data_IF_275907157636
#
_entry.id   IF_275907157636
#
_cell.length_a   1.000
_cell.length_b   1.000
_cell.length_c   1.000
_cell.angle_alpha   90.00
_cell.angle_beta   90.00
_cell.angle_gamma   90.00
#
_symmetry.space_group_name_H-M   'P 1'
#
loop_
_entity.id
_entity.type
_entity.pdbx_description
1 polymer ?
#
# COMPACT_ATOMS: atom_id res chain seq x y z
N UNK A 1 25.84 35.80 -34.85
CA UNK A 1 25.15 35.25 -34.03
C UNK A 1 23.82 35.52 -34.18
N UNK A 2 22.83 34.96 -34.90
CA UNK A 2 21.55 35.42 -34.66
C UNK A 2 20.61 35.94 -33.64
N UNK A 3 20.16 36.79 -33.25
CA UNK A 3 19.66 37.16 -32.19
C UNK A 3 18.46 36.23 -31.65
N UNK A 4 17.61 36.03 -32.71
CA UNK A 4 16.21 34.76 -33.17
C UNK A 4 16.74 33.54 -32.40
N UNK A 5 18.49 33.16 -32.88
CA UNK A 5 18.51 31.66 -31.92
C UNK A 5 18.82 31.74 -30.78
N UNK A 6 19.43 32.85 -30.05
CA UNK A 6 20.06 33.38 -28.75
C UNK A 6 18.36 33.07 -28.18
N UNK A 7 17.53 34.18 -28.62
CA UNK A 7 16.19 33.91 -27.49
C UNK A 7 15.48 32.82 -27.99
N UNK A 8 15.56 32.15 -28.58
CA UNK A 8 14.97 30.65 -29.02
C UNK A 8 15.47 29.76 -27.69
N UNK A 9 17.17 29.79 -27.70
CA UNK A 9 17.97 28.96 -26.93
C UNK A 9 17.36 29.39 -25.14
N UNK A 10 17.68 30.46 -25.11
CA UNK A 10 17.30 30.82 -23.69
C UNK A 10 15.48 30.50 -23.02
N UNK A 11 14.93 30.50 -23.64
CA UNK A 11 13.25 30.40 -23.92
C UNK A 11 13.19 28.81 -23.66
N UNK A 12 13.64 27.91 -24.34
CA UNK A 12 13.99 26.69 -24.04
C UNK A 12 14.79 26.06 -23.15
N UNK A 13 15.68 26.92 -22.58
CA UNK A 13 16.22 26.85 -21.50
C UNK A 13 15.49 27.20 -19.91
N UNK A 14 14.91 27.77 -20.15
CA UNK A 14 14.35 28.57 -18.73
C UNK A 14 12.70 27.34 -19.02
N UNK A 15 12.28 26.62 -19.61
CA UNK A 15 11.29 25.95 -19.86
C UNK A 15 11.45 24.68 -19.59
N UNK A 16 12.72 24.37 -19.66
CA UNK A 16 13.10 22.93 -18.86
C UNK A 16 13.39 22.87 -17.23
N UNK A 17 14.02 24.08 -16.96
CA UNK A 17 13.91 24.55 -15.56
C UNK A 17 13.08 24.83 -14.87
N UNK A 18 11.65 25.42 -15.34
CA UNK A 18 10.60 25.10 -14.32
C UNK A 18 9.59 24.00 -14.37
N UNK A 19 10.20 22.94 -15.21
CA UNK A 19 9.46 21.99 -15.45
C UNK A 19 9.28 20.91 -13.85
N UNK A 20 8.37 21.31 -13.21
CA UNK A 20 8.35 20.84 -11.89
C UNK A 20 8.11 19.05 -11.91
N UNK A 21 9.54 18.58 -10.88
CA UNK A 21 9.66 16.80 -10.89
C UNK A 21 8.16 16.46 -10.64
N UNK A 22 7.55 15.73 -11.80
CA UNK A 22 6.15 14.70 -10.89
C UNK A 22 6.15 14.08 -10.02
N UNK A 23 5.57 14.06 -9.20
CA UNK A 23 5.40 13.34 -8.09
C UNK A 23 5.32 11.97 -8.33
N UNK A 24 6.52 11.24 -8.08
CA UNK A 24 6.45 9.57 -8.51
C UNK A 24 5.06 8.81 -7.52
N UNK A 25 4.34 7.98 -7.97
CA UNK A 25 3.44 7.68 -7.48
C UNK A 25 3.76 6.27 -6.90
N UNK A 26 4.52 5.19 -7.10
CA UNK A 26 4.63 4.30 -6.66
C UNK A 26 6.71 4.58 -6.83
N UNK A 27 6.92 4.12 -5.12
CA UNK A 27 8.31 4.16 -5.15
C UNK A 27 9.01 2.77 -5.54
N UNK A 28 10.44 3.25 -5.81
CA UNK A 28 10.96 1.68 -6.70
C UNK A 28 11.18 0.34 -5.76
N UNK A 29 11.18 0.51 -4.41
CA UNK A 29 11.05 -0.53 -3.25
C UNK A 29 9.65 -1.07 -3.25
N UNK A 30 8.70 -0.37 -3.55
CA UNK A 30 6.74 -1.04 -3.54
C UNK A 30 7.03 -1.55 -4.96
N UNK A 31 7.75 -1.36 -5.53
CA UNK A 31 7.80 -2.36 -7.45
C UNK A 31 7.95 -3.75 -6.91
N UNK A 32 8.78 -3.74 -6.00
CA UNK A 32 9.63 -4.93 -6.07
C UNK A 32 8.93 -5.86 -4.96
N UNK A 33 7.86 -5.61 -4.44
CA UNK A 33 6.31 -6.42 -3.52
C UNK A 33 6.25 -7.70 -4.38
N UNK A 34 6.08 -7.74 -5.61
CA UNK A 34 6.16 -8.82 -5.98
C UNK A 34 6.65 -9.80 -5.67
N UNK A 35 8.41 -10.04 -5.23
CA UNK A 35 9.36 -10.43 -5.17
C UNK A 35 9.91 -10.55 -3.75
N UNK A 36 9.98 -9.23 -3.32
CA UNK A 36 10.07 -9.31 -1.57
C UNK A 36 8.98 -8.79 -0.85
N UNK A 37 8.01 -9.31 -1.11
CA UNK A 37 6.78 -8.96 -0.06
C UNK A 37 7.01 -9.95 1.05
N UNK A 38 6.58 -9.58 2.37
CA UNK A 38 5.83 -10.08 3.47
C UNK A 38 5.16 -11.05 3.10
N UNK A 39 4.56 -10.91 2.28
CA UNK A 39 3.03 -12.28 2.00
C UNK A 39 3.81 -13.18 1.15
N UNK A 40 4.12 -12.68 -0.02
CA UNK A 40 4.63 -13.67 -0.88
C UNK A 40 6.18 -14.48 -0.16
N UNK A 41 7.06 -14.51 0.69
CA UNK A 41 8.09 -14.45 1.22
C UNK A 41 7.85 -15.77 2.48
N UNK A 42 7.01 -14.61 3.68
CA UNK A 42 6.90 -15.27 4.67
C UNK A 42 5.95 -15.91 4.91
N UNK A 43 4.82 -15.90 4.25
CA UNK A 43 3.18 -17.06 4.65
C UNK A 43 4.11 -18.27 3.95
N UNK A 44 4.88 -18.44 2.39
CA UNK A 44 5.17 -19.00 1.75
C UNK A 44 6.13 -20.26 2.27
N UNK A 45 7.00 -19.53 3.13
CA UNK A 45 7.36 -20.54 4.16
C UNK A 45 7.05 -20.74 5.29
N UNK A 46 6.19 -20.16 6.12
CA UNK A 46 5.72 -20.37 6.89
C UNK A 46 4.28 -21.80 6.46
N UNK A 47 4.15 -21.71 5.72
CA UNK A 47 3.41 -22.04 4.89
C UNK A 47 4.04 -23.81 4.83
N UNK A 48 4.84 -23.99 4.14
CA UNK A 48 5.94 -25.25 4.33
C UNK A 48 6.60 -25.48 5.70
N UNK A 49 7.44 -24.83 6.25
CA UNK A 49 8.12 -24.98 7.63
C UNK A 49 7.73 -25.13 8.90
N UNK A 50 6.03 -24.32 9.09
CA UNK A 50 5.81 -24.55 10.05
C UNK A 50 4.54 -23.73 10.35
N UNK A 51 3.44 -24.86 10.17
CA UNK A 51 2.34 -24.19 10.25
C UNK A 51 1.58 -23.63 11.55
N UNK A 52 2.04 -24.18 12.72
CA UNK A 52 1.76 -23.04 14.36
C UNK A 52 2.44 -21.79 13.91
N UNK A 53 3.35 -21.51 13.75
CA UNK A 53 3.82 -20.09 13.29
C UNK A 53 2.57 -19.25 11.95
N UNK A 54 2.43 -20.56 11.15
CA UNK A 54 1.43 -20.04 10.21
C UNK A 54 -0.08 -19.50 11.04
N UNK A 55 -0.48 -20.11 12.17
CA UNK A 55 -1.78 -19.98 12.66
C UNK A 55 -1.76 -18.76 13.99
N UNK A 56 0.22 -18.75 14.33
CA UNK A 56 0.01 -17.71 15.60
C UNK A 56 -0.12 -16.19 14.22
N UNK A 57 0.53 -16.12 13.53
CA UNK A 57 0.73 -15.06 12.95
C UNK A 57 -0.69 -14.67 11.87
N UNK A 58 -1.50 -15.29 11.69
CA UNK A 58 -3.01 -14.63 11.15
C UNK A 58 -3.93 -15.11 11.48
N UNK A 59 -4.06 -15.66 13.29
CA UNK A 59 -5.12 -16.42 14.28
C UNK A 59 -5.89 -17.14 13.67
N UNK A 60 -5.29 -18.00 12.41
CA UNK A 60 -6.76 -18.89 11.89
C UNK A 60 -5.75 -19.58 10.82
N UNK A 61 -6.54 -21.51 10.82
CA UNK A 61 -5.65 -22.12 10.25
C UNK A 61 -5.52 -21.77 8.79
N UNK A 62 -5.08 -21.98 8.10
CA UNK A 62 -4.51 -22.09 6.59
C UNK A 62 -5.88 -22.49 5.72
N UNK A 63 -6.72 -23.96 5.95
CA UNK A 63 -7.66 -24.12 5.92
C UNK A 63 -8.83 -23.36 5.44
N UNK A 64 -8.94 -22.24 6.79
CA UNK A 64 -9.81 -21.78 7.54
C UNK A 64 -9.92 -20.02 6.37
N UNK A 65 -8.33 -20.13 6.18
CA UNK A 65 -8.23 -18.40 5.55
C UNK A 65 -8.39 -18.36 4.07
N UNK A 66 -8.28 -19.90 3.57
CA UNK A 66 -8.18 -20.25 1.97
C UNK A 66 -10.18 -20.15 1.86
N UNK A 67 -10.95 -20.94 2.51
CA UNK A 67 -12.30 -21.25 2.40
C UNK A 67 -12.67 -19.63 3.04
N UNK A 68 -11.96 -18.67 3.82
CA UNK A 68 -12.55 -16.87 3.91
C UNK A 68 -12.20 -15.90 2.36
N UNK A 69 -11.04 -16.33 1.83
CA UNK A 69 -10.36 -16.28 0.84
C UNK A 69 -11.69 -16.35 -0.30
N UNK A 70 -11.72 -17.62 -0.62
CA UNK A 70 -12.73 -17.82 -1.80
C UNK A 70 -13.96 -16.79 -1.64
N UNK A 71 -14.70 -16.55 -0.78
CA UNK A 71 -15.73 -16.39 -0.18
C UNK A 71 -15.47 -14.87 -0.27
N UNK A 72 -14.95 -13.92 -0.16
CA UNK A 72 -14.81 -12.56 0.08
C UNK A 72 -13.79 -12.11 -1.41
N UNK A 73 -13.06 -12.82 -2.05
CA UNK A 73 -12.49 -13.35 -3.69
C UNK A 73 -13.47 -11.91 -4.18
N UNK A 74 -14.48 -12.41 -4.53
CA UNK A 74 -15.43 -11.14 -5.24
C UNK A 74 -15.56 -9.96 -5.23
N UNK A 75 -15.63 -9.50 -3.31
CA UNK A 75 -15.62 -8.58 -2.95
C UNK A 75 -14.67 -7.64 -3.03
N UNK A 76 -13.76 -8.10 -2.86
CA UNK A 76 -12.39 -7.60 -2.30
C UNK A 76 -11.62 -7.49 -3.36
N UNK A 77 -11.54 -8.29 -4.86
CA UNK A 77 -10.71 -7.91 -5.76
C UNK A 77 -10.96 -7.18 -6.51
N UNK A 78 -9.83 -6.41 -6.52
CA UNK A 78 -9.25 -4.78 -7.23
C UNK A 78 -8.95 -4.79 -8.71
N UNK A 79 -9.29 -4.04 -9.53
CA UNK A 79 -8.57 -4.16 -11.14
C UNK A 79 -7.17 -3.92 -11.63
N UNK A 80 -6.21 -4.26 -11.78
CA UNK A 80 -5.04 -3.89 -12.45
C UNK A 80 -5.44 -2.62 -13.44
N UNK A 81 -4.51 -1.38 -13.16
CA UNK A 81 -4.71 -0.30 -13.71
C UNK A 81 -3.44 0.25 -14.43
N UNK A 82 -3.40 1.15 -15.31
CA UNK A 82 -2.39 1.44 -16.19
C UNK A 82 -1.24 1.95 -15.43
N UNK A 83 -1.28 2.62 -14.11
CA UNK A 83 -0.27 3.13 -13.22
C UNK A 83 -0.19 2.09 -12.07
N UNK A 84 -0.68 0.59 -11.54
CA UNK A 84 0.17 -0.34 -10.59
C UNK A 84 -0.78 -1.11 -11.24
N UNK A 85 0.21 -2.35 -10.71
CA UNK A 85 -0.89 -3.88 -10.39
C UNK A 85 -1.47 -3.32 -9.10
N UNK A 86 -2.83 -3.98 -8.94
CA UNK A 86 -3.52 -4.73 -7.89
C UNK A 86 -3.06 -5.30 -6.80
N UNK A 87 -3.39 -5.27 -6.03
CA UNK A 87 -2.84 -6.04 -4.84
C UNK A 87 -3.63 -7.61 -4.85
N UNK A 88 -3.24 -8.66 -4.29
CA UNK A 88 -3.57 -9.69 -4.63
C UNK A 88 -4.45 -9.89 -3.50
N UNK A 89 -5.48 -10.98 -3.55
CA UNK A 89 -6.80 -10.32 -3.33
C UNK A 89 -6.26 -11.21 -1.84
N UNK A 90 -5.26 -12.21 -1.65
CA UNK A 90 -4.88 -12.77 -0.34
C UNK A 90 -4.20 -11.79 0.62
N UNK A 91 -3.10 -11.34 -0.25
CA UNK A 91 -2.11 -10.46 0.66
C UNK A 91 -3.15 -9.58 1.01
N UNK A 92 -4.10 -8.54 0.53
CA UNK A 92 -4.75 -7.90 1.05
C UNK A 92 -5.98 -8.39 2.37
N UNK A 93 -6.19 -10.05 2.21
CA UNK A 93 -6.88 -10.49 3.37
C UNK A 93 -6.23 -10.30 4.30
N UNK A 94 -4.84 -10.56 4.55
CA UNK A 94 -4.26 -11.16 5.66
C UNK A 94 -4.11 -9.53 6.13
N UNK A 95 -4.03 -8.88 5.51
CA UNK A 95 -3.54 -7.49 6.26
C UNK A 95 -5.06 -6.61 6.95
N UNK A 96 -5.88 -6.92 6.29
CA UNK A 96 -7.31 -6.60 7.13
C UNK A 96 -7.52 -7.93 8.09
N UNK A 97 -7.30 -8.88 8.09
CA UNK A 97 -7.52 -10.00 9.48
C UNK A 97 -6.48 -9.11 10.20
N UNK A 98 -5.23 -9.08 10.28
CA UNK A 98 -4.12 -8.54 11.41
C UNK A 98 -4.51 -7.19 11.85
N UNK A 99 -5.67 -6.08 10.94
CA UNK A 99 -5.87 -5.34 11.35
C UNK A 99 -7.33 -5.22 12.28
N UNK A 100 -8.37 -6.05 11.66
CA UNK A 100 -9.36 -6.26 12.64
C UNK A 100 -9.07 -6.97 13.89
N UNK A 101 -8.05 -7.56 14.12
CA UNK A 101 -7.38 -7.94 15.22
C UNK A 101 -6.98 -7.21 16.39
N UNK A 102 -6.60 -6.19 15.63
CA UNK A 102 -6.15 -4.98 16.60
C UNK A 102 -7.05 -3.87 17.11
N UNK A 103 -8.37 -3.99 15.83
CA UNK A 103 -9.12 -3.20 16.21
C UNK A 103 -9.87 -3.26 16.81
N UNK A 104 -9.98 -4.08 18.19
CA UNK A 104 -10.83 -4.47 19.15
C UNK A 104 -10.36 -3.45 19.84
N UNK A 105 -9.15 -2.88 20.04
CA UNK A 105 -8.86 -1.73 21.27
C UNK A 105 -8.71 -0.30 21.20
N UNK A 106 -9.41 0.31 19.66
CA UNK A 106 -9.59 1.42 19.74
C UNK A 106 -10.75 1.98 19.99
N UNK A 107 -11.25 2.10 21.14
CA UNK A 107 -13.01 2.64 21.29
C UNK A 107 -12.91 3.30 22.90
N UNK A 108 -12.24 2.96 23.99
CA UNK A 108 -12.47 3.64 25.70
C UNK A 108 -10.76 3.22 25.85
N UNK A 109 -10.58 4.75 25.06
CA UNK A 109 -9.22 5.38 26.14
C UNK A 109 -8.86 6.61 25.45
N UNK A 110 -8.99 8.33 25.89
CA UNK A 110 -8.32 9.60 25.89
C UNK A 110 -9.18 10.27 24.81
N UNK A 111 -10.42 10.56 24.77
CA UNK A 111 -10.66 11.91 25.14
C UNK A 111 -10.51 12.13 26.42
N UNK A 112 -9.52 13.45 26.73
CA UNK A 112 -10.30 15.49 26.33
C UNK A 112 -9.33 16.29 26.19
N UNK A 113 -9.79 17.08 25.38
CA UNK A 113 -9.39 18.50 25.37
C UNK A 113 -8.37 19.16 24.67
N UNK A 114 -8.72 20.37 24.07
CA UNK A 114 -7.95 21.14 22.71
C UNK A 114 -7.70 20.24 21.68
N UNK A 115 -8.50 20.98 20.65
CA UNK A 115 -8.48 20.83 18.79
C UNK A 115 -6.93 20.53 18.12
N UNK A 116 -6.37 19.55 17.74
CA UNK A 116 -6.04 19.88 16.58
C UNK A 116 -5.15 18.47 15.72
N UNK A 117 -6.12 17.39 15.79
CA UNK A 117 -5.93 16.36 15.12
C UNK A 117 -6.74 15.50 14.62
N UNK A 118 -7.70 16.46 13.91
CA UNK A 118 -8.30 16.05 12.52
C UNK A 118 -7.77 15.80 11.27
N UNK A 119 -6.53 16.20 10.82
CA UNK A 119 -5.92 16.42 10.08
C UNK A 119 -5.03 14.79 9.67
N UNK A 120 -4.44 14.50 10.65
CA UNK A 120 -3.75 13.42 10.57
C UNK A 120 -4.09 12.02 10.08
N UNK A 121 -5.03 11.50 10.29
CA UNK A 121 -5.95 10.46 10.45
C UNK A 121 -6.77 10.51 8.69
N UNK A 122 -6.93 11.66 8.64
CA UNK A 122 -7.47 11.91 7.26
C UNK A 122 -6.22 11.61 5.73
N UNK A 123 -4.97 12.24 6.27
CA UNK A 123 -3.90 12.03 5.00
C UNK A 123 -3.10 11.07 5.13
N UNK A 124 -3.66 10.13 6.13
CA UNK A 124 -2.64 8.72 6.35
C UNK A 124 -3.62 7.57 5.94
N UNK A 125 -5.00 7.99 5.30
CA UNK A 125 -6.00 6.78 5.03
C UNK A 125 -5.84 7.06 3.56
N UNK A 126 -5.75 7.43 2.67
CA UNK A 126 -4.78 7.94 1.29
C UNK A 126 -3.53 7.66 1.53
N UNK A 127 -2.52 7.69 2.31
CA UNK A 127 -1.13 6.82 2.43
C UNK A 127 -1.21 5.47 2.97
N UNK A 128 -1.99 5.11 3.44
CA UNK A 128 -2.28 3.48 3.47
C UNK A 128 -2.76 2.75 2.41
N UNK A 129 -3.95 3.52 1.35
CA UNK A 129 -4.14 3.12 0.22
C UNK A 129 -3.18 2.94 -1.10
N UNK A 130 -2.24 3.90 -0.72
CA UNK A 130 -0.92 3.83 -1.69
C UNK A 130 0.35 2.77 -1.21
N UNK A 131 0.46 2.43 0.27
CA UNK A 131 1.31 2.30 0.74
C UNK A 131 1.05 0.40 0.65
N UNK A 132 -0.40 -0.21 1.25
CA UNK A 132 -1.19 -1.47 0.59
C UNK A 132 -1.26 -1.36 0.05
#
# INVERSE_FOLDING_TARGET
MNRRAVAAIVTICVSIKMRKKRSIWVKDWIKRRAHLGAYNQLLTELKNEDPECFKNFLRMSHDDFQYLCNKISPAIKEQDTNMRLAINVEERLVDNIKIFGIRRFVSIALIPISGTTTNYLKNNTRMLRCYL
#
